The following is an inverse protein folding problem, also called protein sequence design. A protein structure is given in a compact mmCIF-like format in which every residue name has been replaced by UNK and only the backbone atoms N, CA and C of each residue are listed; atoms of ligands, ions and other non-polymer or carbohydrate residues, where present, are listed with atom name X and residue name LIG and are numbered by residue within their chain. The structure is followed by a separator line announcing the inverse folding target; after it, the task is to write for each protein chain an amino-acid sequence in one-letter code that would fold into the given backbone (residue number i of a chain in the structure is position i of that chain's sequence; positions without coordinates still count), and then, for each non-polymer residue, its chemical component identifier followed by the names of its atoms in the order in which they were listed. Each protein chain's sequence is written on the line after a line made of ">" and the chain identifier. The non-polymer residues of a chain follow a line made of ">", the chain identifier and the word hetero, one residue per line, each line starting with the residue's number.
data_IF_135722385369
#
_entry.id   IF_135722385369
#
_cell.length_a   1.000
_cell.length_b   1.000
_cell.length_c   1.000
_cell.angle_alpha   90.00
_cell.angle_beta   90.00
_cell.angle_gamma   90.00
#
_symmetry.space_group_name_H-M   'P 1'
#
loop_
_entity.id
_entity.type
_entity.pdbx_description
1 polymer ?
#
# COMPACT_ATOMS: atom_id res chain seq x y z
N UNK A 1 -5.35 17.50 -4.79
CA UNK A 1 -6.44 17.40 -4.06
C UNK A 1 -7.17 16.76 -3.79
N UNK A 2 -7.08 15.70 -3.20
CA UNK A 2 -8.07 14.26 -3.18
C UNK A 2 -8.81 14.08 -2.19
N UNK A 3 -9.86 14.36 -2.00
CA UNK A 3 -10.95 14.00 -0.71
C UNK A 3 -11.07 12.64 -0.64
N UNK A 4 -10.66 11.70 0.68
CA UNK A 4 -10.41 10.55 0.96
C UNK A 4 -12.19 10.07 0.93
N UNK A 5 -12.87 9.31 0.48
CA UNK A 5 -14.35 8.80 0.55
C UNK A 5 -13.93 7.73 1.17
N UNK A 6 -14.89 7.20 2.21
CA UNK A 6 -14.73 6.05 2.78
C UNK A 6 -15.26 5.30 1.93
N UNK A 7 -14.84 3.58 2.10
CA UNK A 7 -15.19 3.01 1.12
C UNK A 7 -14.67 3.08 -0.57
N UNK A 8 -14.29 4.12 -0.84
CA UNK A 8 -13.75 4.16 -2.54
C UNK A 8 -12.49 3.07 -2.81
N UNK A 9 -12.61 2.68 -3.61
CA UNK A 9 -11.58 1.90 -4.42
C UNK A 9 -9.96 2.15 -4.41
N UNK A 10 -9.37 1.19 -3.77
CA UNK A 10 -7.60 1.80 -3.97
C UNK A 10 -7.34 2.40 -5.73
N UNK A 11 -6.76 3.30 -5.44
CA UNK A 11 -6.11 4.27 -6.83
C UNK A 11 -5.08 3.12 -7.43
N UNK A 12 -4.89 2.76 -8.60
CA UNK A 12 -3.21 1.99 -8.92
C UNK A 12 -2.38 2.13 -8.52
N UNK A 13 -1.52 3.35 -7.66
CA UNK A 13 -0.29 4.04 -7.16
C UNK A 13 -0.67 3.45 -5.64
N UNK A 14 -2.34 3.72 -5.16
CA UNK A 14 -1.83 3.31 -3.50
C UNK A 14 -1.90 1.31 -3.49
N UNK A 15 -2.63 0.71 -4.27
CA UNK A 15 -2.54 -0.64 -3.89
C UNK A 15 -1.27 -1.10 -4.25
N UNK A 16 -0.42 -0.42 -5.41
CA UNK A 16 0.80 -0.72 -6.18
C UNK A 16 1.82 -0.49 -4.38
N UNK A 17 1.68 0.34 -3.55
CA UNK A 17 2.46 0.83 -2.48
C UNK A 17 2.38 -0.07 -1.52
N UNK A 18 0.51 -0.31 -1.47
CA UNK A 18 0.44 -1.66 -0.30
C UNK A 18 0.54 -2.76 -1.01
N UNK A 19 0.77 -2.91 -2.18
CA UNK A 19 1.22 -4.30 -2.62
C UNK A 19 2.84 -4.73 -2.03
N UNK A 20 3.80 -3.60 -2.33
CA UNK A 20 5.37 -3.74 -2.08
C UNK A 20 5.54 -3.57 -0.23
N UNK A 21 4.27 -2.69 0.19
CA UNK A 21 4.39 -3.27 2.00
C UNK A 21 4.02 -4.77 2.10
N UNK A 22 3.09 -5.07 1.97
CA UNK A 22 2.89 -6.48 1.80
C UNK A 22 3.83 -7.73 1.59
N UNK A 23 4.60 -7.47 0.33
CA UNK A 23 5.64 -7.93 0.49
C UNK A 23 6.90 -7.69 1.46
N UNK A 24 7.11 -6.91 1.91
CA UNK A 24 7.92 -6.21 2.90
C UNK A 24 9.10 -5.40 2.60
N UNK A 25 8.59 -4.60 1.83
CA UNK A 25 9.62 -3.60 1.07
C UNK A 25 9.54 -2.44 2.04
N UNK A 26 11.07 -1.90 2.20
CA UNK A 26 10.94 -1.14 3.45
C UNK A 26 10.62 0.47 2.81
N UNK A 27 9.78 1.40 3.12
CA UNK A 27 9.08 2.61 2.63
C UNK A 27 10.23 3.37 1.72
N UNK A 28 11.60 3.36 2.05
CA UNK A 28 13.25 3.97 1.22
C UNK A 28 12.84 3.07 -0.27
N UNK A 29 12.83 1.88 -0.54
CA UNK A 29 12.79 0.93 -1.68
C UNK A 29 11.28 1.67 -2.26
N UNK A 30 10.24 1.34 -1.37
CA UNK A 30 8.60 2.29 -2.44
C UNK A 30 8.68 3.38 -2.71
N UNK A 31 9.70 4.29 -2.01
CA UNK A 31 9.95 5.78 -2.20
C UNK A 31 10.96 6.06 -3.47
N UNK A 32 12.40 5.55 -3.91
CA UNK A 32 12.71 5.32 -4.91
C UNK A 32 11.69 5.03 -6.40
N UNK A 33 11.26 4.48 -6.41
CA UNK A 33 10.51 3.95 -7.18
C UNK A 33 8.97 4.62 -7.46
N UNK A 34 8.77 5.51 -6.68
CA UNK A 34 7.39 6.24 -6.46
C UNK A 34 7.75 7.64 -6.45
N UNK A 35 7.12 8.09 -7.59
CA UNK A 35 7.71 10.08 -8.17
C UNK A 35 7.26 10.96 -6.92
N UNK A 36 7.51 10.78 -5.68
CA UNK A 36 7.20 11.38 -4.31
C UNK A 36 8.69 11.96 -3.34
N UNK A 37 9.44 10.90 -3.40
CA UNK A 37 10.03 10.25 -2.09
C UNK A 37 9.15 10.12 -1.15
N UNK A 38 10.29 9.70 0.35
CA UNK A 38 9.51 9.21 1.48
C UNK A 38 8.62 9.81 2.01
N UNK A 39 8.91 11.11 2.16
CA UNK A 39 7.36 11.93 2.54
C UNK A 39 5.70 11.48 1.81
N UNK A 40 6.27 11.30 0.31
CA UNK A 40 4.90 10.71 0.07
C UNK A 40 4.25 9.41 0.13
N UNK A 41 5.35 8.65 -0.09
CA UNK A 41 4.99 7.18 0.68
C UNK A 41 4.08 7.28 2.00
N UNK A 42 4.54 8.03 2.77
CA UNK A 42 4.35 8.01 4.03
C UNK A 42 2.80 8.91 4.11
N UNK A 43 3.03 9.51 3.23
CA UNK A 43 1.19 10.48 2.98
C UNK A 43 0.35 9.70 2.26
N UNK A 44 0.44 9.03 1.47
CA UNK A 44 -0.40 8.07 0.63
C UNK A 44 -0.77 7.21 1.48
N UNK A 45 0.00 6.57 2.45
CA UNK A 45 0.18 5.05 3.17
C UNK A 45 -1.39 5.77 4.12
N UNK A 46 -0.75 7.04 4.65
CA UNK A 46 -1.77 7.35 5.75
C UNK A 46 -3.40 7.96 5.33
N UNK A 47 -3.30 8.15 4.12
CA UNK A 47 -4.78 8.21 3.24
C UNK A 47 -5.03 6.44 3.07
N UNK A 48 -4.25 5.88 2.40
CA UNK A 48 -4.75 4.51 2.57
C UNK A 48 -5.57 3.91 3.80
N UNK A 49 -4.60 3.95 5.16
CA UNK A 49 -5.12 3.65 6.12
C UNK A 49 -6.32 4.07 6.94
N UNK A 50 -6.57 5.63 6.18
CA UNK A 50 -8.13 6.34 6.75
C UNK A 50 -8.75 5.26 5.88
N UNK A 51 -8.63 5.32 4.35
CA UNK A 51 -9.59 5.22 3.51
C UNK A 51 -10.24 3.61 3.87
N UNK A 52 -9.24 2.55 4.18
CA UNK A 52 -9.37 1.30 5.09
C UNK A 52 -10.19 1.23 6.07
N UNK A 53 -9.80 1.88 6.96
CA UNK A 53 -10.17 1.93 8.14
C UNK A 53 -8.84 1.08 9.03
N UNK A 54 -7.53 1.55 8.57
CA UNK A 54 -6.78 -0.18 8.92
C UNK A 54 -5.77 1.53 10.20
N UNK A 55 -5.37 0.38 10.95
CA UNK A 55 -4.32 0.99 12.58
C UNK A 55 -2.54 1.15 12.32
N UNK A 56 -2.92 0.31 11.48
CA UNK A 56 -1.23 -0.16 10.67
C UNK A 56 -0.92 -0.98 9.50
N UNK A 57 0.46 -1.30 9.12
CA UNK A 57 0.44 -1.71 7.76
C UNK A 57 -0.19 -2.96 7.23
N UNK A 58 0.06 -3.90 8.63
CA UNK A 58 -0.50 -5.41 7.99
C UNK A 58 -2.25 -5.22 8.35
N UNK A 59 -2.47 -4.56 9.39
CA UNK A 59 -3.99 -4.64 9.51
C UNK A 59 -4.88 -3.84 8.10
N UNK A 60 -3.98 -2.64 7.60
CA UNK A 60 -4.09 -2.46 6.09
C UNK A 60 -4.34 -3.12 5.03
N UNK A 61 -2.96 -4.39 4.65
CA UNK A 61 -2.94 -5.33 3.84
C UNK A 61 -4.21 -6.33 4.20
N UNK A 62 -4.49 -6.73 5.29
CA UNK A 62 -5.52 -7.71 5.81
C UNK A 62 -6.84 -7.16 5.30
N UNK A 63 -7.17 -5.70 5.57
CA UNK A 63 -8.51 -5.28 5.20
C UNK A 63 -8.30 -5.31 3.58
N UNK A 64 -7.45 -4.61 2.57
CA UNK A 64 -7.89 -4.46 1.34
C UNK A 64 -8.06 -6.32 1.11
N UNK A 65 -7.24 -7.00 1.41
CA UNK A 65 -7.88 -8.66 0.81
C UNK A 65 -8.96 -8.39 0.91
N UNK A 66 -9.51 -8.33 2.45
CA UNK A 66 -11.16 -8.69 2.76
C UNK A 66 -12.10 -7.76 1.94
N UNK A 67 -11.13 -6.87 1.38
CA UNK A 67 -12.27 -5.84 0.91
C UNK A 67 -12.03 -6.22 -0.90
N UNK A 68 -11.37 -7.48 -1.33
CA UNK A 68 -11.47 -7.27 -2.16
C UNK A 68 -10.28 -6.69 -3.50
N UNK A 69 -10.01 -5.71 -2.61
CA UNK A 69 -9.10 -4.70 -3.40
C UNK A 69 -7.69 -5.36 -3.94
N UNK A 70 -7.06 -6.43 -3.12
CA UNK A 70 -6.00 -6.76 -3.08
C UNK A 70 -6.11 -8.27 -3.36
N UNK A 71 -5.24 -9.04 -4.27
CA UNK A 71 -5.49 -10.45 -4.52
C UNK A 71 -5.04 -11.24 -3.27
N UNK A 72 -5.36 -11.92 -2.92
CA UNK A 72 -5.17 -12.85 -1.60
C UNK A 72 -3.82 -13.17 -1.81
N UNK A 73 -3.19 -13.33 -2.58
CA UNK A 73 -1.69 -14.33 -3.28
C UNK A 73 -0.96 -12.49 -3.33
N UNK A 74 -1.30 -11.62 -2.92
CA UNK A 74 0.44 -10.08 -2.90
C UNK A 74 0.68 -10.50 -1.68
N UNK A 75 0.64 -11.33 -0.41
CA UNK A 75 1.64 -11.62 0.59
C UNK A 75 2.34 -13.08 0.10
N UNK A 76 2.36 -13.46 -1.23
CA UNK A 76 3.91 -14.12 -2.01
C UNK A 76 4.75 -13.43 -1.78
N UNK A 77 6.02 -13.62 -0.92
CA UNK A 77 7.80 -12.89 -1.48
C UNK A 77 7.56 -13.09 -2.66
N UNK A 78 7.85 -12.11 -3.32
CA UNK A 78 8.17 -11.41 -4.88
C UNK A 78 9.82 -11.74 -4.26
N UNK A 79 9.76 -12.78 -4.93
CA UNK A 79 11.41 -13.27 -5.51
C UNK A 79 12.45 -12.30 -5.47
N UNK A 80 12.91 -12.49 -4.19
CA UNK A 80 14.21 -11.10 -3.86
C UNK A 80 14.89 -11.43 -5.60
N UNK A 81 14.88 -10.37 -5.95
CA UNK A 81 16.25 -10.35 -7.01
C UNK A 81 17.29 -9.37 -6.24
N UNK A 82 18.43 -10.19 -5.73
CA UNK A 82 19.25 -9.95 -5.48
C UNK A 82 20.08 -9.54 -6.70
N UNK A 83 20.70 -8.37 -6.57
CA UNK A 83 21.97 -8.09 -7.68
C UNK A 83 22.79 -6.92 -6.94
#
# INVERSE_FOLDING_TARGET
>A
MTIPLHGQPLTPHESETLTRLARGHRYADIALDTYGGLNSVKTTLRRVYRKLGAASGPHAVALAIAAGSLPTDVAAPSVFKED
#
